data_IF_835229023024
#
_entry.id   IF_835229023024
#
_cell.length_a   1.000
_cell.length_b   1.000
_cell.length_c   1.000
_cell.angle_alpha   90.00
_cell.angle_beta   90.00
_cell.angle_gamma   90.00
#
_symmetry.space_group_name_H-M   'P 1'
#
loop_
_entity.id
_entity.type
_entity.pdbx_description
1 polymer ?
#
# COMPACT_ATOMS: atom_id res chain seq x y z
N UNK A 1 48.63 46.75 8.00
CA UNK A 1 47.23 45.74 7.66
C UNK A 1 47.09 44.70 7.76
N UNK A 2 47.16 44.29 8.89
CA UNK A 2 46.93 42.91 10.00
C UNK A 2 45.53 41.95 9.22
N UNK A 3 46.06 41.00 8.93
CA UNK A 3 45.09 39.89 8.39
C UNK A 3 44.66 39.44 9.34
N UNK A 4 43.41 39.49 9.76
CA UNK A 4 42.11 38.59 10.77
C UNK A 4 41.91 37.52 9.95
N UNK A 5 42.85 36.14 10.22
CA UNK A 5 42.16 34.88 9.95
C UNK A 5 41.03 34.83 11.13
N UNK A 6 39.46 34.71 10.69
CA UNK A 6 38.97 34.06 11.20
C UNK A 6 39.16 32.98 10.85
N UNK A 7 38.92 31.90 12.48
CA UNK A 7 38.81 30.58 12.51
C UNK A 7 37.42 30.10 12.15
N UNK A 8 37.38 29.28 11.56
CA UNK A 8 36.09 28.86 10.88
C UNK A 8 35.97 27.59 11.29
N UNK A 9 36.82 27.21 12.24
CA UNK A 9 36.76 25.80 12.94
C UNK A 9 36.12 25.44 14.45
N UNK A 10 35.63 26.50 14.91
CA UNK A 10 35.22 26.18 16.38
C UNK A 10 33.70 26.08 16.16
N UNK A 11 32.97 26.05 15.12
CA UNK A 11 31.34 25.95 15.21
C UNK A 11 31.48 24.16 14.71
N UNK A 12 31.91 23.29 15.20
CA UNK A 12 32.16 22.08 14.83
C UNK A 12 32.26 21.05 16.69
N UNK A 13 31.97 21.84 17.71
CA UNK A 13 31.62 21.55 18.90
C UNK A 13 30.63 21.50 18.82
N UNK A 14 29.87 19.82 18.32
CA UNK A 14 28.48 20.11 18.41
C UNK A 14 28.01 19.18 19.68
N UNK A 15 27.64 20.17 20.51
CA UNK A 15 27.18 19.67 21.80
C UNK A 15 26.10 18.34 21.37
N UNK A 16 26.03 17.64 22.52
CA UNK A 16 25.70 16.00 22.65
C UNK A 16 23.92 16.06 22.15
N UNK A 17 23.53 16.61 20.99
CA UNK A 17 22.13 16.21 20.34
C UNK A 17 21.65 15.46 20.58
N UNK A 18 20.70 14.85 21.25
CA UNK A 18 20.79 13.58 20.97
C UNK A 18 19.41 13.33 19.78
N UNK A 19 20.20 12.44 19.31
CA UNK A 19 19.82 11.55 17.85
C UNK A 19 18.37 11.23 18.03
N UNK A 20 17.44 11.51 17.28
CA UNK A 20 16.28 11.40 17.32
C UNK A 20 15.78 9.60 17.03
N UNK A 21 15.78 9.15 18.45
CA UNK A 21 15.20 7.76 17.78
C UNK A 21 13.98 7.37 17.11
N UNK A 22 14.15 6.44 16.10
CA UNK A 22 13.09 5.67 15.93
C UNK A 22 11.78 5.12 16.46
N UNK A 23 10.63 4.88 16.18
CA UNK A 23 9.73 4.32 16.58
C UNK A 23 10.08 2.79 16.53
N UNK A 24 9.62 1.93 17.46
CA UNK A 24 10.12 0.91 17.69
C UNK A 24 9.22 -0.47 16.63
N UNK A 25 8.04 0.53 15.94
CA UNK A 25 7.47 -0.11 15.01
C UNK A 25 7.71 0.35 13.43
N UNK A 26 8.66 0.94 13.70
CA UNK A 26 9.35 1.55 12.18
C UNK A 26 10.22 0.33 11.88
N UNK A 27 11.28 -0.07 13.52
CA UNK A 27 12.51 -1.19 13.48
C UNK A 27 12.27 -2.20 12.63
N UNK A 28 10.68 -2.70 13.09
CA UNK A 28 10.42 -3.71 12.99
C UNK A 28 9.61 -3.94 11.36
N UNK A 29 9.48 -3.14 10.58
CA UNK A 29 9.70 -3.34 9.36
C UNK A 29 10.44 -3.68 8.69
N UNK A 30 10.73 -4.83 7.49
CA UNK A 30 11.85 -5.83 6.88
C UNK A 30 11.97 -4.77 6.09
N UNK A 31 13.28 -4.75 5.45
CA UNK A 31 13.52 -3.90 4.56
C UNK A 31 12.97 -4.70 2.99
N UNK A 32 12.39 -3.83 1.64
CA UNK A 32 12.51 -4.64 0.59
C UNK A 32 12.87 -5.08 -0.12
N UNK A 33 12.79 -6.27 0.21
CA UNK A 33 13.81 -7.05 -1.04
C UNK A 33 13.24 -7.31 -2.49
N UNK A 34 12.02 -6.63 -3.06
CA UNK A 34 12.00 -5.97 -4.66
C UNK A 34 13.46 -4.48 -4.59
N UNK A 35 12.94 -3.55 -3.67
CA UNK A 35 14.04 -2.52 -4.04
C UNK A 35 15.64 -2.85 -3.93
N UNK A 36 15.96 -4.03 -2.96
CA UNK A 36 17.42 -4.52 -3.38
C UNK A 36 17.45 -4.67 -4.27
N UNK A 37 16.92 -5.47 -5.26
CA UNK A 37 16.81 -6.29 -6.88
C UNK A 37 16.79 -5.12 -7.49
N UNK A 38 16.32 -4.55 -7.59
CA UNK A 38 15.95 -2.67 -7.88
C UNK A 38 17.51 -2.26 -8.23
N UNK A 39 17.64 -2.40 -6.99
CA UNK A 39 18.45 -1.12 -6.86
C UNK A 39 20.32 -2.06 -7.56
N UNK A 40 20.33 -3.01 -7.61
CA UNK A 40 21.24 -3.80 -8.09
C UNK A 40 20.75 -3.97 -9.90
N UNK A 41 19.77 -3.65 -10.44
CA UNK A 41 19.58 -4.14 -11.62
C UNK A 41 19.85 -2.31 -12.21
N UNK A 42 19.32 -1.06 -11.72
CA UNK A 42 19.83 -0.09 -11.80
C UNK A 42 21.54 0.42 -12.44
N UNK A 43 21.99 -0.58 -11.94
CA UNK A 43 23.55 -0.67 -12.06
C UNK A 43 23.70 -1.23 -13.14
N UNK A 44 22.77 -2.33 -14.17
CA UNK A 44 23.53 -2.90 -14.75
C UNK A 44 22.34 -2.54 -15.87
N UNK A 45 23.22 -2.76 -17.25
CA UNK A 45 22.27 -2.38 -18.46
C UNK A 45 22.11 -3.73 -19.40
N UNK A 46 21.16 -3.57 -20.08
CA UNK A 46 20.55 -4.56 -20.96
C UNK A 46 19.48 -5.54 -19.99
N UNK A 47 19.31 -4.73 -18.50
CA UNK A 47 18.40 -5.82 -18.00
C UNK A 47 16.65 -5.77 -18.07
N UNK A 48 16.15 -6.69 -18.01
CA UNK A 48 14.85 -7.03 -18.21
C UNK A 48 14.07 -6.39 -16.86
N UNK A 49 13.58 -5.65 -16.64
CA UNK A 49 13.22 -4.91 -15.87
C UNK A 49 11.39 -6.17 -15.05
N UNK A 50 11.77 -6.69 -14.75
CA UNK A 50 10.58 -7.78 -14.69
C UNK A 50 10.65 -8.39 -12.71
N UNK A 51 11.26 -7.01 -11.73
CA UNK A 51 10.72 -6.76 -10.89
C UNK A 51 9.66 -5.73 -10.33
N UNK A 52 9.51 -4.80 -10.98
CA UNK A 52 8.22 -3.71 -11.03
C UNK A 52 6.83 -4.60 -12.09
N UNK A 53 5.81 -4.52 -11.56
CA UNK A 53 4.51 -4.51 -12.40
C UNK A 53 4.29 -3.27 -12.42
N UNK A 54 4.89 -2.83 -13.56
CA UNK A 54 4.97 -1.40 -14.48
C UNK A 54 4.79 -1.34 -15.92
N UNK A 55 3.43 -0.60 -16.37
CA UNK A 55 3.11 -0.95 -18.01
C UNK A 55 4.51 0.02 -18.41
N UNK A 56 4.79 -0.61 -19.47
CA UNK A 56 5.73 -0.05 -20.29
C UNK A 56 4.80 0.62 -21.39
N UNK A 57 3.66 1.03 -21.86
CA UNK A 57 2.92 2.04 -22.06
C UNK A 57 2.30 3.14 -21.52
N UNK A 58 2.96 4.53 -22.12
CA UNK A 58 2.80 5.53 -21.98
C UNK A 58 1.99 6.18 -21.34
N UNK A 59 1.23 6.86 -20.70
CA UNK A 59 -0.01 7.27 -20.37
C UNK A 59 -1.07 7.72 -21.36
N UNK A 60 -2.37 7.42 -21.68
CA UNK A 60 -2.87 8.06 -22.92
C UNK A 60 -2.97 9.32 -22.80
N UNK A 61 -2.93 10.00 -24.27
CA UNK A 61 -2.38 11.40 -24.32
C UNK A 61 -3.59 11.99 -24.00
N UNK A 62 -5.39 11.86 -24.17
CA UNK A 62 -6.54 12.23 -23.42
C UNK A 62 -6.33 12.57 -21.94
N UNK A 63 -5.53 11.85 -21.18
CA UNK A 63 -5.56 11.56 -19.71
C UNK A 63 -4.23 13.03 -19.64
N UNK A 64 -3.46 12.86 -20.00
CA UNK A 64 -2.10 13.96 -20.14
C UNK A 64 -2.94 15.28 -20.52
N UNK A 65 -3.74 15.03 -21.29
CA UNK A 65 -4.67 17.11 -21.88
C UNK A 65 -5.22 17.43 -21.07
N UNK A 66 -5.98 16.07 -20.30
CA UNK A 66 -7.16 16.93 -18.69
C UNK A 66 -6.19 16.93 -17.96
N UNK A 67 -5.25 16.31 -17.64
CA UNK A 67 -4.30 16.87 -16.19
C UNK A 67 -3.63 18.52 -16.62
N UNK A 68 -3.19 19.12 -17.82
CA UNK A 68 -2.66 19.55 -18.09
C UNK A 68 -3.74 21.34 -18.16
N UNK A 69 -4.99 20.65 -18.62
CA UNK A 69 -6.33 21.63 -18.53
C UNK A 69 -6.49 21.87 -17.53
N UNK A 70 -6.38 20.96 -16.49
CA UNK A 70 -6.86 21.43 -15.03
C UNK A 70 -5.59 22.13 -14.44
N UNK A 71 -4.20 22.19 -14.73
CA UNK A 71 -3.55 22.96 -14.17
C UNK A 71 -3.64 24.57 -14.63
N UNK A 72 -3.98 24.60 -16.22
CA UNK A 72 -4.22 25.80 -16.91
C UNK A 72 -5.53 26.18 -16.21
N UNK A 73 -6.31 25.75 -15.90
CA UNK A 73 -8.02 26.36 -15.60
C UNK A 73 -7.70 26.85 -13.84
N UNK A 74 -6.41 26.48 -13.10
CA UNK A 74 -6.31 26.68 -11.76
C UNK A 74 -6.98 25.72 -10.93
N UNK A 75 -6.72 24.30 -11.36
CA UNK A 75 -7.14 23.34 -10.11
C UNK A 75 -6.09 23.00 -8.99
N UNK A 76 -5.48 23.75 -8.45
CA UNK A 76 -4.12 23.88 -7.91
C UNK A 76 -4.64 23.89 -6.07
N UNK A 77 -5.76 24.32 -6.00
CA UNK A 77 -6.01 24.32 -4.62
C UNK A 77 -6.56 23.34 -3.87
N UNK A 78 -6.75 23.79 -2.43
CA UNK A 78 -7.08 22.01 -1.30
C UNK A 78 -8.63 21.98 -2.04
N UNK A 79 -8.88 20.26 -1.73
CA UNK A 79 -9.91 19.72 -2.11
C UNK A 79 -10.86 19.34 -1.00
N UNK A 80 -11.95 18.84 -1.20
CA UNK A 80 -12.56 18.45 -0.13
C UNK A 80 -11.39 17.01 0.42
N UNK A 81 -11.98 16.89 1.62
CA UNK A 81 -10.68 15.92 1.87
C UNK A 81 -11.49 14.30 1.75
N UNK A 82 -12.52 14.26 1.61
CA UNK A 82 -13.13 12.93 0.68
C UNK A 82 -12.97 12.43 -0.60
N UNK A 83 -11.93 13.95 -1.09
CA UNK A 83 -11.21 14.10 -2.52
C UNK A 83 -12.89 14.63 -3.74
N UNK A 84 -12.46 15.14 -4.75
CA UNK A 84 -13.00 15.79 -5.64
C UNK A 84 -14.67 15.30 -5.40
N UNK A 85 -15.40 16.25 -5.46
CA UNK A 85 -16.93 15.39 -5.44
C UNK A 85 -17.24 14.65 -6.93
N UNK A 86 -16.95 15.77 -7.98
CA UNK A 86 -17.47 15.20 -9.48
C UNK A 86 -15.93 13.76 -9.93
N UNK A 87 -15.28 13.35 -9.00
CA UNK A 87 -14.22 12.40 -8.95
C UNK A 87 -14.75 10.89 -8.48
N UNK A 88 -15.43 11.57 -7.21
CA UNK A 88 -16.10 10.12 -6.66
C UNK A 88 -17.51 10.16 -7.16
N UNK A 89 -18.27 11.10 -8.18
CA UNK A 89 -19.29 10.70 -8.46
C UNK A 89 -19.39 9.66 -10.09
N UNK A 90 -18.09 10.20 -10.85
CA UNK A 90 -17.44 9.68 -11.55
C UNK A 90 -16.94 8.17 -10.92
N UNK A 91 -16.77 7.94 -9.99
CA UNK A 91 -16.15 6.74 -9.77
C UNK A 91 -17.69 5.75 -8.86
N UNK A 92 -18.69 6.26 -8.86
CA UNK A 92 -19.71 5.42 -8.33
C UNK A 92 -19.85 4.93 -9.28
N UNK A 93 -20.20 5.70 -10.73
CA UNK A 93 -21.02 5.74 -11.90
C UNK A 93 -20.40 4.18 -12.63
N UNK A 94 -18.54 4.34 -12.79
CA UNK A 94 -17.90 3.22 -13.37
C UNK A 94 -18.57 2.36 -12.29
N UNK A 95 -18.90 2.13 -10.77
CA UNK A 95 -18.58 0.81 -10.38
C UNK A 95 -19.88 -0.15 -10.66
N UNK A 96 -21.24 1.31 -10.85
CA UNK A 96 -22.14 0.94 -11.48
C UNK A 96 -22.07 0.03 -12.78
N UNK A 97 -22.00 0.84 -13.51
CA UNK A 97 -21.89 0.53 -15.10
C UNK A 97 -20.82 -0.78 -15.02
N UNK A 98 -19.51 -1.17 -14.45
CA UNK A 98 -19.02 -2.27 -14.21
C UNK A 98 -19.30 -3.62 -13.60
N UNK A 99 -19.94 -3.63 -12.17
CA UNK A 99 -20.14 -4.03 -11.67
C UNK A 99 -21.50 -4.25 -10.71
N UNK A 100 -22.18 -3.35 -11.15
CA UNK A 100 -23.86 -3.40 -10.71
C UNK A 100 -24.07 -2.90 -9.72
N UNK A 101 -23.08 -2.40 -8.71
CA UNK A 101 -23.03 -2.04 -7.68
C UNK A 101 -23.23 0.07 -7.35
N UNK A 102 -24.49 0.06 -6.64
CA UNK A 102 -24.77 1.41 -6.81
C UNK A 102 -24.04 1.61 -5.30
N UNK A 103 -23.30 2.84 -5.20
CA UNK A 103 -22.36 3.60 -4.19
C UNK A 103 -22.90 4.84 -3.97
N UNK A 104 -22.61 4.90 -2.53
CA UNK A 104 -23.36 6.80 -2.22
C UNK A 104 -21.55 7.34 -2.62
N UNK A 105 -21.52 8.24 -3.42
CA UNK A 105 -20.54 8.76 -3.38
C UNK A 105 -20.11 10.20 -2.67
N UNK A 106 -20.82 9.95 -1.76
CA UNK A 106 -20.83 11.01 -0.36
C UNK A 106 -20.20 10.51 0.90
N UNK A 107 -20.90 9.47 1.19
CA UNK A 107 -20.44 8.79 2.38
C UNK A 107 -19.66 7.09 2.08
N UNK A 108 -19.40 6.73 1.10
CA UNK A 108 -18.94 5.59 0.40
C UNK A 108 -17.62 5.28 -0.16
N UNK A 109 -17.17 6.54 -0.97
CA UNK A 109 -16.14 6.29 -1.57
C UNK A 109 -14.92 8.11 -0.95
N UNK A 110 -13.71 7.38 -0.87
CA UNK A 110 -12.79 8.50 -0.13
C UNK A 110 -11.61 8.20 -1.43
N UNK A 111 -11.03 9.59 -1.74
CA UNK A 111 -10.03 9.36 -2.44
C UNK A 111 -8.59 9.34 -2.27
N UNK A 112 -8.17 8.65 -2.28
CA UNK A 112 -6.60 8.74 -1.75
C UNK A 112 -5.59 8.93 -2.88
N UNK A 113 -4.09 9.40 -2.41
CA UNK A 113 -3.21 9.91 -3.43
C UNK A 113 -2.80 8.29 -4.07
N UNK A 114 -2.44 7.04 -3.19
CA UNK A 114 -2.59 6.33 -4.24
C UNK A 114 -2.71 5.10 -3.22
N UNK A 115 -3.04 3.61 -3.62
CA UNK A 115 -3.91 2.91 -3.27
C UNK A 115 -2.81 2.16 -1.56
N UNK A 116 -1.15 2.42 -2.06
CA UNK A 116 -0.76 2.18 -0.65
C UNK A 116 -1.60 2.90 1.11
N UNK A 117 -1.82 4.35 0.20
CA UNK A 117 -2.09 5.34 1.30
C UNK A 117 -3.03 4.83 1.61
N UNK A 118 -4.13 4.66 0.98
CA UNK A 118 -5.68 4.05 1.05
C UNK A 118 -5.56 2.33 1.48
N UNK A 119 -4.86 1.62 1.74
CA UNK A 119 -4.50 0.52 3.29
C UNK A 119 -4.11 1.25 3.87
N UNK A 120 -2.98 1.92 3.63
CA UNK A 120 -2.46 2.32 5.75
C UNK A 120 -3.98 2.78 6.35
N UNK A 121 -4.76 3.95 5.56
CA UNK A 121 -5.47 4.43 6.40
C UNK A 121 -6.62 3.49 6.78
N UNK A 122 -6.86 2.37 5.77
CA UNK A 122 -7.92 1.75 6.00
C UNK A 122 -7.70 0.41 7.31
N UNK A 123 -6.33 0.41 7.15
CA UNK A 123 -5.61 -0.81 8.13
C UNK A 123 -5.51 -0.06 9.58
N UNK A 124 -4.70 1.03 9.46
CA UNK A 124 -5.61 1.97 10.63
C UNK A 124 -6.28 2.39 11.03
N UNK A 125 -7.18 2.20 10.98
CA UNK A 125 -8.83 2.63 11.41
C UNK A 125 -9.19 1.48 11.83
N UNK A 126 -8.69 -0.03 11.65
CA UNK A 126 -8.89 -1.34 12.28
C UNK A 126 -8.29 -1.71 13.25
N UNK A 127 -6.99 -1.61 13.54
CA UNK A 127 -6.32 -2.31 14.21
C UNK A 127 -5.23 -0.76 15.20
N UNK A 128 -5.45 -1.90 16.58
CA UNK A 128 -4.96 -1.16 18.26
C UNK A 128 -3.59 -1.66 17.65
N UNK A 129 -2.95 -1.50 18.85
CA UNK A 129 -1.50 -1.97 19.45
C UNK A 129 -1.82 -3.29 19.97
N UNK A 130 -0.88 -4.22 19.09
CA UNK A 130 -1.34 -5.58 20.02
C UNK A 130 -2.48 -6.50 19.37
N UNK A 131 -2.87 -6.00 18.16
CA UNK A 131 -4.10 -6.84 17.13
C UNK A 131 -3.61 -7.37 16.32
N UNK A 132 -4.34 -8.52 15.89
CA UNK A 132 -3.54 -9.14 14.68
C UNK A 132 -4.38 -9.24 13.34
N UNK A 133 -3.45 -9.15 12.32
CA UNK A 133 -4.39 -9.30 10.46
C UNK A 133 -3.70 -10.62 10.49
N UNK A 134 -4.69 -11.21 9.86
CA UNK A 134 -4.79 -12.69 8.58
C UNK A 134 -4.14 -11.93 7.11
N UNK A 135 -3.06 -12.52 6.48
CA UNK A 135 -2.55 -12.11 5.35
C UNK A 135 -2.68 -13.47 4.32
N UNK A 136 -3.09 -13.80 3.13
CA UNK A 136 -2.90 -14.67 1.98
C UNK A 136 -1.91 -14.17 1.87
N UNK A 137 -0.86 -15.48 1.88
CA UNK A 137 0.75 -14.99 1.43
C UNK A 137 0.64 -16.02 -0.18
N UNK A 138 2.00 -15.80 -1.09
CA UNK A 138 2.34 -14.23 -1.09
C UNK A 138 1.48 -13.40 -1.21
N UNK A 139 1.99 -12.06 -1.05
CA UNK A 139 1.48 -10.81 -1.00
C UNK A 139 2.52 -10.33 -1.35
N UNK A 140 1.93 -8.66 -1.93
CA UNK A 140 2.73 -7.49 -1.85
C UNK A 140 2.64 -6.86 -0.07
N UNK A 141 4.08 -6.65 0.32
CA UNK A 141 4.75 -6.95 1.56
C UNK A 141 3.76 -5.55 2.34
N UNK A 142 3.16 -4.71 1.41
CA UNK A 142 3.02 -3.29 1.87
C UNK A 142 2.03 -3.43 3.23
N UNK A 143 0.92 -4.41 3.11
CA UNK A 143 0.09 -4.77 4.16
C UNK A 143 0.64 -5.54 5.16
N UNK A 144 1.97 -6.20 5.19
CA UNK A 144 2.55 -7.21 6.65
C UNK A 144 2.50 -5.93 6.66
N UNK A 145 3.62 -4.94 6.30
CA UNK A 145 4.33 -3.55 7.13
C UNK A 145 3.60 -2.56 7.72
N UNK A 146 2.40 -1.91 6.85
CA UNK A 146 1.51 -1.08 7.60
C UNK A 146 1.05 -1.98 8.86
N UNK A 147 0.62 -3.15 8.89
CA UNK A 147 0.28 -4.14 10.37
C UNK A 147 1.10 -3.41 11.24
N UNK A 148 2.16 -4.22 11.35
CA UNK A 148 3.67 -3.54 11.87
C UNK A 148 3.93 -2.10 12.71
N UNK A 149 3.55 -1.40 11.42
CA UNK A 149 3.30 0.29 11.98
C UNK A 149 2.29 0.64 12.39
N UNK A 150 1.08 -0.31 12.95
CA UNK A 150 0.00 -0.19 13.86
C UNK A 150 0.37 -0.62 15.31
N UNK A 151 1.97 -1.53 15.33
CA UNK A 151 2.32 -1.65 16.57
C UNK A 151 1.71 -3.34 16.54
N UNK A 152 0.55 -3.64 15.67
CA UNK A 152 0.31 -5.21 15.29
C UNK A 152 0.78 -6.19 14.47
N UNK A 153 0.30 -7.64 15.12
CA UNK A 153 0.64 -8.25 14.23
C UNK A 153 0.55 -9.19 13.15
N UNK A 154 1.23 -8.99 12.14
CA UNK A 154 0.62 -9.68 10.58
C UNK A 154 0.57 -11.18 11.29
N UNK A 155 0.04 -12.18 10.79
CA UNK A 155 -0.48 -13.66 10.76
C UNK A 155 -0.35 -14.20 9.04
N UNK A 156 0.58 -14.34 8.67
CA UNK A 156 0.54 -14.85 7.58
C UNK A 156 0.25 -16.22 6.95
N UNK A 157 -0.48 -16.24 6.34
CA UNK A 157 -1.41 -17.55 5.67
C UNK A 157 -1.24 -17.81 4.40
N UNK A 158 -0.19 -19.59 3.98
CA UNK A 158 0.27 -19.09 2.32
C UNK A 158 -0.92 -19.79 1.79
N UNK A 159 -1.04 -19.72 0.66
CA UNK A 159 -2.04 -20.23 -0.36
C UNK A 159 -1.39 -21.49 -1.01
N UNK A 160 -1.69 -22.02 -0.59
CA UNK A 160 -1.30 -23.46 -1.14
C UNK A 160 -0.81 -23.76 -2.67
N UNK A 161 -0.31 -24.41 -3.34
CA UNK A 161 -0.35 -24.77 -4.81
C UNK A 161 -0.69 -26.15 -5.13
N UNK A 162 -1.84 -26.05 -5.72
CA UNK A 162 -2.23 -27.72 -6.31
C UNK A 162 -2.43 -27.90 -7.88
N UNK A 163 -1.26 -28.72 -8.11
CA UNK A 163 -0.80 -28.68 -9.21
C UNK A 163 0.02 -27.28 -9.83
N UNK A 164 -1.22 -26.53 -10.88
CA UNK A 164 -0.90 -25.34 -11.13
C UNK A 164 -1.55 -24.06 -10.78
N UNK A 165 -2.40 -24.33 -9.64
CA UNK A 165 -3.52 -23.53 -8.85
C UNK A 165 -2.96 -23.06 -7.86
N UNK A 166 -3.49 -21.83 -7.38
CA UNK A 166 -3.14 -21.69 -6.05
C UNK A 166 -4.51 -21.67 -5.37
N UNK A 167 -5.18 -21.95 -3.80
CA UNK A 167 -5.99 -22.08 -3.31
C UNK A 167 -6.11 -22.20 -1.93
N UNK A 168 -6.97 -21.36 -1.04
CA UNK A 168 -6.76 -21.10 0.42
C UNK A 168 -6.88 -21.79 1.05
N UNK A 169 -6.43 -22.13 1.82
CA UNK A 169 -6.19 -23.21 3.11
C UNK A 169 -7.19 -22.74 4.07
N UNK A 170 -8.52 -23.16 4.20
CA UNK A 170 -9.24 -22.22 5.13
C UNK A 170 -9.01 -22.83 6.28
N UNK A 171 -8.54 -24.27 6.60
CA UNK A 171 -8.02 -25.06 8.06
C UNK A 171 -7.15 -24.04 8.62
N UNK A 172 -6.16 -23.95 8.17
CA UNK A 172 -5.15 -23.04 8.72
C UNK A 172 -5.33 -21.53 8.94
N UNK A 173 -6.62 -20.86 7.82
CA UNK A 173 -7.27 -19.82 8.54
C UNK A 173 -7.86 -20.19 9.56
N UNK A 174 -8.83 -20.78 9.84
CA UNK A 174 -10.04 -21.26 10.95
C UNK A 174 -8.73 -21.66 12.07
N UNK A 175 -7.46 -22.16 12.16
CA UNK A 175 -6.52 -22.33 13.52
C UNK A 175 -5.90 -21.04 13.50
N UNK A 176 -5.33 -20.16 12.50
CA UNK A 176 -4.79 -18.88 12.88
C UNK A 176 -5.56 -17.63 13.67
N UNK A 177 -7.19 -17.97 14.02
CA UNK A 177 -7.49 -17.13 14.49
C UNK A 177 -7.77 -17.24 16.44
N UNK A 178 -7.40 -15.99 16.77
CA UNK A 178 -7.24 -15.90 18.02
C UNK A 178 -8.30 -14.48 18.66
N UNK A 179 -8.49 -14.29 20.12
CA UNK A 179 -9.08 -13.13 20.30
C UNK A 179 -8.89 -12.08 19.42
N UNK A 180 -7.90 -11.92 19.29
CA UNK A 180 -6.60 -10.39 19.03
C UNK A 180 -6.80 -10.05 17.29
N UNK A 181 -7.29 -10.97 17.14
CA UNK A 181 -7.69 -11.42 15.33
C UNK A 181 -8.90 -10.66 14.79
N UNK A 182 -8.32 -9.53 14.12
CA UNK A 182 -9.18 -8.06 13.51
C UNK A 182 -9.61 -7.46 12.42
N UNK A 183 -8.60 -8.45 11.81
CA UNK A 183 -8.39 -8.22 9.75
C UNK A 183 -7.86 -9.25 9.20
N UNK A 184 -8.92 -9.81 8.10
CA UNK A 184 -8.61 -10.41 7.23
C UNK A 184 -7.99 -9.34 5.93
N UNK A 185 -6.75 -9.09 5.42
CA UNK A 185 -6.32 -8.97 3.83
C UNK A 185 -6.00 -9.68 2.89
N UNK A 186 -6.76 -9.77 1.71
CA UNK A 186 -6.46 -10.55 0.49
C UNK A 186 -6.18 -9.56 -0.77
N UNK A 187 -5.73 -9.99 -1.68
CA UNK A 187 -5.93 -9.39 -2.61
C UNK A 187 -5.91 -10.43 -4.19
N UNK A 188 -7.70 -9.67 -4.75
CA UNK A 188 -7.48 -10.55 -5.82
C UNK A 188 -8.04 -9.63 -6.93
N UNK A 189 -7.71 -9.76 -8.34
CA UNK A 189 -6.51 -10.87 -8.66
C UNK A 189 -5.46 -10.23 -8.14
N UNK A 190 -4.34 -11.50 -7.44
CA UNK A 190 -3.02 -11.07 -5.76
C UNK A 190 -2.43 -10.58 -7.11
N UNK A 191 -1.48 -9.90 -6.15
CA UNK A 191 -0.10 -9.14 -6.40
C UNK A 191 1.22 -10.01 -5.78
N UNK A 192 2.45 -10.94 -6.05
CA UNK A 192 2.88 -11.39 -7.64
C UNK A 192 1.62 -12.35 -8.12
N UNK A 193 0.88 -13.41 -7.50
CA UNK A 193 0.85 -14.80 -8.44
C UNK A 193 -0.61 -14.50 -9.43
N UNK A 194 -1.13 -13.21 -9.54
CA UNK A 194 -1.93 -13.38 -10.19
C UNK A 194 -3.55 -14.51 -10.36
N UNK A 195 -3.01 -15.09 -8.73
CA UNK A 195 -4.03 -15.81 -8.43
C UNK A 195 -5.37 -14.94 -8.32
N UNK A 196 -7.02 -15.59 -9.05
CA UNK A 196 -7.93 -15.01 -8.86
C UNK A 196 -8.55 -15.92 -7.44
N UNK A 197 -9.20 -15.31 -6.45
CA UNK A 197 -10.52 -16.05 -5.83
C UNK A 197 -11.80 -16.07 -6.94
N UNK A 198 -12.08 -17.43 -6.13
CA UNK A 198 -13.37 -17.76 -6.66
C UNK A 198 -14.53 -17.64 -6.41
N UNK A 199 -15.83 -17.70 -6.83
CA UNK A 199 -16.69 -16.91 -6.31
C UNK A 199 -16.91 -17.75 -4.95
N UNK A 200 -16.55 -19.24 -5.06
CA UNK A 200 -16.92 -20.29 -4.22
C UNK A 200 -15.98 -19.88 -2.79
N UNK A 201 -14.68 -18.47 -3.36
CA UNK A 201 -13.95 -18.82 -2.27
C UNK A 201 -13.80 -17.38 -1.63
N UNK A 202 -14.24 -16.51 -2.06
CA UNK A 202 -15.26 -15.45 -1.92
C UNK A 202 -16.11 -15.23 -0.91
N UNK A 203 -16.90 -16.28 -1.30
CA UNK A 203 -18.27 -16.55 -0.54
C UNK A 203 -17.80 -17.23 1.27
N UNK A 204 -17.43 -18.48 0.82
CA UNK A 204 -16.57 -18.77 2.24
C UNK A 204 -15.45 -18.00 3.27
N UNK A 205 -14.78 -16.81 2.56
CA UNK A 205 -14.23 -15.98 2.85
C UNK A 205 -15.33 -14.31 3.85
N UNK A 206 -16.45 -14.48 3.00
CA UNK A 206 -17.26 -13.68 3.77
C UNK A 206 -18.01 -14.72 4.89
N UNK A 207 -18.21 -15.86 4.97
CA UNK A 207 -18.92 -16.41 6.23
C UNK A 207 -18.11 -16.52 7.20
N UNK A 208 -16.50 -16.98 6.72
CA UNK A 208 -15.68 -16.38 7.83
C UNK A 208 -15.15 -15.44 8.59
N UNK A 209 -15.60 -14.37 8.22
CA UNK A 209 -15.38 -13.32 8.92
C UNK A 209 -16.72 -12.28 9.74
#
# INVERSE_FOLDING_TARGET
VEDEHHDEDDLRKGDDVPQPQLARSILDVPPSRIRELANIAFKMDGVLKLYFGESNLPTPQYIKDAATRALQEGFTFYTHNAGLPSLREAIAEKYHELHHISLNPESEIVVAASGVQALNVAIRCLLDPGDEALLLTPAWPNASAIVRLCSAAPREIPLVLHGTRYQIDFEALQTAISSRTRLLVYTSPSNPLGWVATEEDQQRLLEFC
#
